data_IF_600518684626
#
_entry.id   IF_600518684626
#
_cell.length_a   1.000
_cell.length_b   1.000
_cell.length_c   1.000
_cell.angle_alpha   90.00
_cell.angle_beta   90.00
_cell.angle_gamma   90.00
#
_symmetry.space_group_name_H-M   'P 1'
#
loop_
_entity.id
_entity.type
_entity.pdbx_description
1 polymer ?
#
# COMPACT_ATOMS: atom_id res chain seq x y z
N UNK A 1 25.18 -59.78 8.53
CA UNK A 1 25.52 -59.14 7.76
C UNK A 1 25.67 -59.65 6.69
N UNK A 2 24.56 -59.48 5.48
CA UNK A 2 24.49 -59.23 4.15
C UNK A 2 24.10 -57.76 3.15
N UNK A 3 24.96 -57.50 1.99
CA UNK A 3 24.54 -56.07 1.50
C UNK A 3 22.73 -55.88 0.79
N UNK A 4 22.37 -55.44 0.75
CA UNK A 4 20.96 -55.17 -0.14
C UNK A 4 21.17 -54.56 -1.84
N UNK A 5 20.50 -55.28 -2.21
CA UNK A 5 20.61 -54.92 -3.91
C UNK A 5 20.04 -53.52 -4.18
N UNK A 6 21.08 -52.76 -5.19
CA UNK A 6 20.03 -51.28 -5.22
C UNK A 6 19.13 -51.52 -6.34
N UNK A 7 18.39 -51.13 -6.55
CA UNK A 7 16.78 -51.39 -8.18
C UNK A 7 16.97 -50.16 -8.44
N UNK A 8 16.71 -50.03 -9.65
CA UNK A 8 16.67 -49.26 -10.71
C UNK A 8 15.59 -47.79 -10.58
N UNK A 9 16.50 -46.60 -11.26
CA UNK A 9 15.40 -45.47 -11.17
C UNK A 9 15.33 -45.10 -12.65
N UNK A 10 13.69 -45.69 -12.67
CA UNK A 10 13.45 -45.13 -13.64
C UNK A 10 13.10 -43.48 -14.30
N UNK A 11 13.46 -42.92 -15.64
CA UNK A 11 13.65 -41.34 -16.23
C UNK A 11 12.65 -41.50 -16.49
N UNK A 12 11.41 -40.22 -16.27
CA UNK A 12 10.41 -39.88 -16.59
C UNK A 12 10.98 -38.37 -17.82
N UNK A 13 9.57 -38.90 -18.96
CA UNK A 13 10.76 -37.83 -19.78
C UNK A 13 9.89 -36.41 -19.50
N UNK A 14 10.05 -35.31 -20.04
CA UNK A 14 9.53 -34.05 -20.14
C UNK A 14 9.19 -34.15 -21.40
N UNK A 15 7.98 -33.61 -21.72
CA UNK A 15 7.20 -32.93 -22.53
C UNK A 15 7.55 -32.04 -23.12
N UNK A 16 7.95 -31.23 -24.54
CA UNK A 16 8.62 -29.65 -25.30
C UNK A 16 7.67 -29.47 -25.87
N UNK A 17 6.94 -28.26 -25.82
CA UNK A 17 5.94 -28.04 -26.86
C UNK A 17 6.56 -26.95 -27.97
N UNK A 18 6.26 -26.70 -29.13
CA UNK A 18 7.07 -26.01 -30.61
C UNK A 18 6.70 -24.91 -30.20
N UNK A 19 8.70 -24.31 -30.25
CA UNK A 19 8.73 -22.55 -30.22
C UNK A 19 8.03 -22.07 -31.57
N UNK A 20 7.67 -20.78 -30.97
CA UNK A 20 6.30 -19.87 -31.68
C UNK A 20 7.21 -18.94 -32.48
N UNK A 21 7.66 -18.10 -33.23
CA UNK A 21 8.80 -17.48 -33.99
C UNK A 21 8.27 -15.73 -33.99
N UNK A 22 8.46 -15.28 -32.98
CA UNK A 22 8.08 -13.52 -32.91
C UNK A 22 8.74 -13.28 -34.00
N UNK A 23 8.10 -12.69 -35.28
CA UNK A 23 8.45 -12.04 -36.42
C UNK A 23 7.05 -11.62 -36.74
N UNK A 24 6.89 -10.14 -37.07
CA UNK A 24 5.97 -8.93 -37.73
C UNK A 24 4.39 -9.11 -37.01
N UNK A 25 4.18 -8.28 -36.45
CA UNK A 25 2.92 -7.75 -36.38
C UNK A 25 2.90 -6.03 -36.72
N UNK A 26 1.86 -5.72 -37.82
CA UNK A 26 1.93 -4.48 -38.51
C UNK A 26 1.32 -3.28 -37.83
N UNK A 27 1.94 -2.07 -38.60
CA UNK A 27 1.47 -0.95 -37.21
C UNK A 27 -0.09 -0.48 -38.55
N UNK A 28 -1.09 -0.61 -38.04
CA UNK A 28 -2.11 0.37 -38.99
C UNK A 28 -2.97 0.31 -38.09
N UNK A 29 -3.99 1.55 -38.24
CA UNK A 29 -5.35 1.77 -37.36
C UNK A 29 -5.41 2.72 -36.23
N UNK A 30 -5.14 3.95 -36.55
CA UNK A 30 -5.84 4.34 -35.42
C UNK A 30 -6.12 6.30 -36.13
N UNK A 31 -7.07 6.44 -36.43
CA UNK A 31 -7.61 8.22 -36.82
C UNK A 31 -8.93 8.40 -37.19
N UNK A 32 -9.63 9.58 -36.77
CA UNK A 32 -10.47 9.94 -36.40
C UNK A 32 -10.81 9.89 -35.05
N UNK A 33 -11.76 10.96 -34.45
CA UNK A 33 -12.29 12.18 -35.18
C UNK A 33 -12.07 13.90 -34.72
N UNK A 34 -11.80 14.42 -35.30
CA UNK A 34 -11.69 15.89 -34.35
C UNK A 34 -12.38 16.94 -35.68
N UNK A 35 -13.13 17.73 -34.49
CA UNK A 35 -13.93 18.87 -35.41
C UNK A 35 -15.25 18.23 -35.20
N UNK A 36 -16.36 18.77 -34.95
CA UNK A 36 -16.80 20.29 -34.66
C UNK A 36 -17.56 20.65 -33.02
N UNK A 37 -18.06 22.12 -32.50
CA UNK A 37 -18.49 23.07 -32.84
C UNK A 37 -18.34 24.09 -31.31
N UNK A 38 -18.56 25.14 -31.82
CA UNK A 38 -19.26 26.24 -30.53
C UNK A 38 -20.76 26.78 -31.06
N UNK A 39 -21.37 26.53 -29.83
CA UNK A 39 -21.73 28.08 -30.06
C UNK A 39 -22.96 27.74 -28.25
N UNK A 40 -23.06 28.80 -27.19
CA UNK A 40 -24.20 29.81 -26.95
C UNK A 40 -24.15 30.92 -26.34
N UNK A 41 -24.06 32.20 -26.04
CA UNK A 41 -23.75 33.20 -25.92
C UNK A 41 -24.99 34.56 -24.78
N UNK A 42 -24.30 35.39 -24.34
CA UNK A 42 -24.94 36.42 -23.63
C UNK A 42 -26.11 36.31 -23.04
N UNK A 43 -26.26 37.00 -21.71
CA UNK A 43 -26.69 37.65 -20.64
C UNK A 43 -25.87 38.08 -19.31
N UNK A 44 -26.17 38.96 -18.67
CA UNK A 44 -25.40 40.04 -19.31
C UNK A 44 -25.56 41.18 -18.35
N UNK A 45 -24.77 42.61 -18.81
CA UNK A 45 -24.19 43.55 -17.61
C UNK A 45 -23.57 43.66 -16.62
N UNK A 46 -22.70 44.69 -15.62
CA UNK A 46 -22.59 46.00 -16.77
C UNK A 46 -21.99 47.22 -15.56
N UNK A 47 -21.36 47.78 -15.75
CA UNK A 47 -20.39 49.28 -15.26
C UNK A 47 -19.04 49.35 -15.59
N UNK A 48 -19.19 50.87 -16.34
CA UNK A 48 -17.79 51.29 -16.47
C UNK A 48 -17.03 52.66 -15.98
N UNK A 49 -16.15 53.10 -16.11
CA UNK A 49 -15.43 54.14 -15.91
C UNK A 49 -14.48 54.70 -16.77
N UNK A 50 -14.90 55.70 -17.72
CA UNK A 50 -13.61 56.31 -18.58
C UNK A 50 -13.00 57.33 -18.19
N UNK A 51 -11.62 57.11 -19.06
CA UNK A 51 -10.66 58.48 -19.00
C UNK A 51 -9.52 57.88 -19.65
N UNK A 52 -9.46 58.23 -20.85
CA UNK A 52 -8.33 58.58 -22.04
C UNK A 52 -8.23 60.03 -22.31
N UNK A 53 -7.28 60.65 -23.08
CA UNK A 53 -5.87 59.84 -23.72
C UNK A 53 -4.87 60.84 -23.37
N UNK A 54 -3.76 60.30 -23.95
CA UNK A 54 -2.86 61.05 -25.27
C UNK A 54 -1.76 60.39 -25.84
N UNK A 55 -1.23 60.43 -26.77
CA UNK A 55 -0.27 60.02 -27.66
C UNK A 55 0.83 60.88 -27.36
N UNK A 56 1.81 60.43 -27.89
CA UNK A 56 2.67 60.54 -29.08
C UNK A 56 4.34 60.09 -29.21
N UNK A 57 4.17 59.24 -30.37
CA UNK A 57 5.41 59.58 -31.25
C UNK A 57 6.74 59.09 -30.58
N UNK A 58 7.42 57.70 -31.15
CA UNK A 58 8.28 57.94 -32.06
C UNK A 58 9.87 58.48 -31.83
N UNK A 59 11.20 57.75 -31.95
CA UNK A 59 12.56 58.24 -32.09
C UNK A 59 13.17 57.61 -32.32
N UNK A 60 14.06 57.35 -33.60
CA UNK A 60 14.85 56.35 -33.89
C UNK A 60 16.10 56.45 -33.16
N UNK A 61 17.32 56.42 -33.09
CA UNK A 61 18.37 56.23 -32.82
C UNK A 61 20.04 55.53 -31.95
N UNK A 62 20.97 55.50 -33.30
CA UNK A 62 22.52 55.10 -32.63
C UNK A 62 22.42 55.18 -30.88
N UNK A 63 23.22 54.63 -30.18
CA UNK A 63 24.12 53.46 -30.71
C UNK A 63 25.54 53.62 -30.66
N UNK A 64 26.33 52.93 -29.52
CA UNK A 64 27.55 53.29 -29.27
C UNK A 64 28.60 52.05 -28.57
N UNK A 65 29.39 51.49 -28.65
CA UNK A 65 29.77 50.11 -28.46
C UNK A 65 30.83 50.26 -26.98
N UNK A 66 30.72 49.53 -26.00
CA UNK A 66 31.72 49.02 -24.80
C UNK A 66 32.16 47.80 -24.99
N UNK A 67 33.67 47.60 -25.40
CA UNK A 67 34.28 45.97 -25.06
C UNK A 67 34.39 46.01 -23.54
N UNK A 68 34.57 45.21 -23.16
CA UNK A 68 34.50 44.93 -21.89
C UNK A 68 34.54 43.14 -20.94
N UNK A 69 35.74 42.19 -21.38
CA UNK A 69 36.51 41.91 -20.55
C UNK A 69 35.49 40.77 -20.20
N UNK A 70 35.51 39.56 -21.19
CA UNK A 70 35.10 38.44 -20.20
C UNK A 70 36.06 37.36 -19.70
N UNK A 71 35.72 37.06 -18.63
CA UNK A 71 37.03 36.74 -17.57
C UNK A 71 35.74 36.13 -16.51
N UNK A 72 34.81 35.09 -16.60
CA UNK A 72 34.53 34.83 -15.46
C UNK A 72 34.29 32.87 -15.86
N UNK A 73 35.07 32.16 -14.94
CA UNK A 73 35.33 31.08 -15.09
C UNK A 73 34.28 30.08 -14.98
N UNK A 74 33.40 29.62 -15.49
CA UNK A 74 32.19 28.88 -15.60
C UNK A 74 32.32 27.55 -14.64
N UNK A 75 32.39 27.62 -13.85
CA UNK A 75 32.36 26.38 -13.10
C UNK A 75 30.46 26.18 -13.05
N UNK A 76 30.13 24.65 -13.12
CA UNK A 76 28.72 24.37 -13.65
C UNK A 76 28.30 24.51 -11.21
N UNK A 77 27.85 25.34 -11.25
CA UNK A 77 27.27 25.74 -9.93
C UNK A 77 25.53 24.43 -10.15
N UNK A 78 26.05 22.93 -9.68
CA UNK A 78 25.56 22.13 -9.47
C UNK A 78 24.08 22.13 -9.30
N UNK A 79 22.92 22.86 -9.56
CA UNK A 79 21.37 22.90 -9.26
C UNK A 79 21.45 22.18 -8.23
N UNK A 80 20.87 22.09 -7.20
CA UNK A 80 20.59 21.04 -6.23
C UNK A 80 18.35 21.34 -6.21
N UNK A 81 18.02 20.46 -6.98
CA UNK A 81 16.55 20.11 -7.31
C UNK A 81 15.46 19.04 -6.39
N UNK A 82 14.86 19.24 -6.16
CA UNK A 82 13.79 18.06 -5.44
C UNK A 82 13.69 16.96 -6.46
N UNK A 83 13.40 17.33 -8.00
CA UNK A 83 13.56 16.13 -8.85
C UNK A 83 14.75 14.95 -8.83
N UNK A 84 15.86 15.90 -8.49
CA UNK A 84 17.01 15.33 -8.58
C UNK A 84 16.86 13.96 -7.27
N UNK A 85 16.20 14.88 -6.05
CA UNK A 85 16.59 14.61 -4.76
C UNK A 85 15.16 12.71 -4.75
N UNK A 86 14.18 13.22 -5.31
CA UNK A 86 13.13 11.94 -6.06
C UNK A 86 13.93 10.52 -6.36
N UNK A 87 14.88 11.04 -7.69
CA UNK A 87 16.09 10.39 -7.24
C UNK A 87 17.09 8.96 -6.96
N UNK A 88 17.66 10.10 -5.53
CA UNK A 88 18.44 9.72 -4.54
C UNK A 88 17.18 8.91 -3.44
N UNK A 89 15.70 9.22 -3.98
CA UNK A 89 14.84 8.31 -2.61
C UNK A 89 14.28 7.25 -3.31
N UNK A 90 14.56 7.39 -4.42
CA UNK A 90 14.21 5.50 -5.63
C UNK A 90 15.25 4.94 -6.19
N UNK A 91 16.19 5.23 -5.88
CA UNK A 91 17.35 4.45 -6.79
C UNK A 91 18.13 4.33 -5.36
N UNK A 92 19.07 2.69 -5.75
CA UNK A 92 20.20 2.73 -4.52
C UNK A 92 21.12 3.49 -4.67
N UNK A 93 21.79 3.22 -3.66
CA UNK A 93 23.20 4.44 -3.45
C UNK A 93 24.15 3.82 -4.65
N UNK A 94 24.90 4.49 -5.09
CA UNK A 94 26.18 3.73 -5.85
C UNK A 94 27.22 2.59 -4.94
N UNK A 95 27.52 3.30 -3.90
CA UNK A 95 28.38 2.70 -2.64
C UNK A 95 27.30 1.56 -1.88
N UNK A 96 26.38 1.64 -1.92
CA UNK A 96 25.60 0.69 -0.85
C UNK A 96 24.91 -0.97 -1.09
N UNK A 97 24.21 -1.24 -0.92
CA UNK A 97 23.60 -2.51 -1.56
C UNK A 97 22.67 -2.39 -2.74
N UNK A 98 21.44 -3.19 -3.07
CA UNK A 98 20.48 -2.98 -4.25
C UNK A 98 19.34 -2.42 -3.67
N UNK A 99 19.59 -2.26 -2.36
CA UNK A 99 17.84 -1.09 -1.76
C UNK A 99 17.93 0.45 -2.14
N UNK A 100 16.88 0.80 -1.87
CA UNK A 100 16.21 2.33 -1.98
C UNK A 100 15.85 2.56 -1.43
N UNK A 101 15.88 4.00 -0.84
CA UNK A 101 14.88 4.47 -0.04
C UNK A 101 13.17 3.73 0.14
N UNK A 102 12.92 4.09 -1.23
CA UNK A 102 11.32 3.69 -1.53
C UNK A 102 10.84 2.20 -1.28
N UNK A 103 11.69 1.73 -0.70
CA UNK A 103 11.63 -0.07 -0.08
C UNK A 103 11.23 0.03 1.01
N UNK A 104 11.80 0.60 1.74
CA UNK A 104 11.55 1.01 3.19
C UNK A 104 10.99 1.88 4.05
N UNK A 105 10.86 3.03 3.16
CA UNK A 105 9.37 3.90 3.41
C UNK A 105 8.78 4.20 2.00
N UNK A 106 7.61 4.75 2.79
CA UNK A 106 6.41 5.52 1.65
C UNK A 106 7.04 6.57 1.79
N UNK A 107 6.43 7.76 1.29
CA UNK A 107 6.20 9.70 1.58
C UNK A 107 5.08 9.35 2.05
N UNK A 108 3.97 9.13 1.64
CA UNK A 108 2.79 8.85 2.34
C UNK A 108 2.14 7.58 2.21
N UNK A 109 1.00 7.17 2.67
CA UNK A 109 0.18 5.92 3.40
C UNK A 109 -0.96 6.60 3.53
N UNK A 110 -1.99 5.13 3.28
CA UNK A 110 -3.58 5.52 3.49
C UNK A 110 -3.60 4.89 5.33
N UNK A 111 -4.83 5.14 5.38
CA UNK A 111 -5.47 4.47 6.96
C UNK A 111 -5.19 2.94 7.10
N UNK A 112 -4.58 2.12 6.07
CA UNK A 112 -4.10 0.33 5.64
C UNK A 112 -2.54 0.31 6.42
N UNK A 113 -2.33 2.06 6.40
CA UNK A 113 -0.75 2.04 6.24
C UNK A 113 -0.03 1.53 4.86
N UNK A 114 -0.91 1.27 4.02
CA UNK A 114 -0.40 1.07 2.15
C UNK A 114 -0.04 2.24 1.77
N UNK A 115 1.28 2.75 1.04
CA UNK A 115 1.32 3.00 0.31
C UNK A 115 0.89 3.08 -1.19
N UNK A 116 0.91 4.19 -2.01
CA UNK A 116 0.28 4.42 -3.75
C UNK A 116 0.27 3.13 -4.12
N UNK A 117 1.45 2.37 -4.20
CA UNK A 117 1.68 1.69 -4.97
C UNK A 117 0.96 0.17 -4.29
N UNK A 118 0.58 0.09 -3.05
CA UNK A 118 0.08 -0.69 -2.54
C UNK A 118 0.37 -1.75 -1.72
N UNK A 119 1.23 -1.63 -0.99
CA UNK A 119 2.25 -2.10 -0.48
C UNK A 119 2.18 -1.15 1.29
N UNK A 120 2.41 -2.12 2.20
CA UNK A 120 2.98 -2.06 3.75
C UNK A 120 4.61 -1.80 3.71
N UNK A 121 5.33 -1.00 4.25
CA UNK A 121 6.29 -0.87 4.13
C UNK A 121 6.96 -1.33 5.65
N UNK A 122 8.35 -1.23 6.00
CA UNK A 122 8.60 -1.68 7.53
C UNK A 122 8.35 -0.55 8.10
N UNK A 123 9.50 0.85 7.37
CA UNK A 123 9.63 2.13 8.07
C UNK A 123 8.34 3.20 7.88
N UNK A 124 7.99 3.93 8.61
CA UNK A 124 7.06 4.99 8.76
C UNK A 124 7.35 6.08 7.76
N UNK A 125 6.07 6.42 7.29
CA UNK A 125 5.99 7.54 6.24
C UNK A 125 7.29 8.85 5.87
N UNK A 126 7.54 9.35 5.12
CA UNK A 126 8.61 10.17 5.04
C UNK A 126 8.07 11.63 4.71
N UNK A 127 6.53 11.84 3.97
CA UNK A 127 5.88 12.85 4.55
C UNK A 127 5.64 13.94 5.71
N UNK A 128 6.06 14.99 5.46
CA UNK A 128 6.48 16.25 6.54
C UNK A 128 7.66 15.66 7.22
N UNK A 129 8.29 14.36 7.09
CA UNK A 129 9.82 14.21 7.89
C UNK A 129 10.61 15.24 8.47
N UNK A 130 10.72 15.99 7.57
CA UNK A 130 11.75 17.22 8.01
C UNK A 130 11.19 18.08 8.93
N UNK A 131 9.98 18.06 9.13
CA UNK A 131 9.22 19.00 10.36
C UNK A 131 9.00 18.29 12.00
N UNK A 132 9.85 17.47 11.81
CA UNK A 132 9.82 16.57 13.46
C UNK A 132 11.42 16.82 13.75
N UNK A 133 11.01 17.02 15.30
CA UNK A 133 12.09 18.09 16.14
C UNK A 133 12.79 16.40 16.90
N UNK A 134 12.68 15.11 16.66
CA UNK A 134 13.62 14.02 16.69
C UNK A 134 12.89 12.80 15.70
N UNK A 135 14.05 11.99 16.14
CA UNK A 135 13.76 10.96 14.78
C UNK A 135 14.64 9.47 15.78
N UNK A 136 14.23 8.20 15.27
CA UNK A 136 14.65 7.04 16.05
C UNK A 136 14.18 6.68 17.63
N UNK A 137 13.40 7.18 18.10
CA UNK A 137 12.59 6.91 18.92
C UNK A 137 13.49 7.63 20.14
N UNK A 138 13.83 9.26 19.57
CA UNK A 138 14.39 9.96 20.86
C UNK A 138 15.92 10.07 20.76
N UNK A 139 16.39 9.69 19.66
CA UNK A 139 18.17 8.92 19.66
C UNK A 139 18.88 10.13 18.94
N UNK A 140 18.37 10.84 17.93
CA UNK A 140 18.75 11.92 16.70
C UNK A 140 17.72 13.09 17.03
N UNK A 141 18.79 14.17 16.64
CA UNK A 141 17.58 15.51 16.41
C UNK A 141 17.62 15.90 14.97
N UNK A 142 18.85 15.43 13.90
CA UNK A 142 19.01 15.71 12.95
C UNK A 142 18.30 14.87 11.97
N UNK A 143 17.68 15.10 10.68
CA UNK A 143 16.99 14.20 9.74
C UNK A 143 18.23 14.21 8.70
N UNK A 144 19.14 14.58 9.15
CA UNK A 144 20.75 14.03 7.90
C UNK A 144 20.72 12.62 8.87
N UNK A 145 21.21 12.52 10.05
CA UNK A 145 21.68 11.75 11.15
C UNK A 145 20.41 10.35 10.60
N UNK A 146 19.43 10.69 11.20
CA UNK A 146 18.45 9.96 10.61
C UNK A 146 18.52 9.03 9.26
N UNK A 147 18.98 9.69 8.64
CA UNK A 147 19.16 9.44 6.91
C UNK A 147 20.39 8.65 6.71
N UNK A 148 21.47 9.38 7.43
CA UNK A 148 22.58 8.29 7.53
C UNK A 148 22.96 7.48 8.38
N UNK A 149 22.12 6.89 9.33
CA UNK A 149 21.88 5.90 10.21
C UNK A 149 21.53 4.57 9.64
N UNK A 150 20.16 4.75 8.40
CA UNK A 150 19.68 4.39 7.34
C UNK A 150 21.09 4.14 6.24
N UNK A 151 21.42 4.77 6.08
CA UNK A 151 22.57 4.79 4.82
C UNK A 151 23.39 3.35 5.47
N UNK A 152 24.02 3.70 6.84
CA UNK A 152 24.95 2.62 7.40
C UNK A 152 24.47 1.58 8.11
N UNK A 153 23.05 1.26 8.48
CA UNK A 153 22.64 0.09 9.12
C UNK A 153 21.88 -0.82 8.03
N UNK A 154 21.44 -0.13 7.13
CA UNK A 154 20.40 -0.78 6.40
C UNK A 154 20.74 -0.56 4.68
N UNK A 155 21.71 0.24 4.37
CA UNK A 155 22.06 0.38 3.00
C UNK A 155 23.19 -0.19 2.77
N UNK A 156 23.90 -0.70 3.96
CA UNK A 156 25.51 -1.11 3.98
C UNK A 156 26.61 0.02 3.79
N UNK A 157 26.78 1.30 4.00
CA UNK A 157 27.57 1.93 3.55
C UNK A 157 28.61 2.22 4.70
N UNK A 158 30.05 2.47 3.92
CA UNK A 158 30.79 2.97 5.12
C UNK A 158 30.93 3.88 5.76
N UNK A 159 31.20 4.27 7.20
CA UNK A 159 30.71 6.10 7.40
C UNK A 159 31.98 6.73 7.00
N UNK A 160 33.06 6.48 6.25
CA UNK A 160 32.98 7.87 5.02
C UNK A 160 32.49 7.97 3.79
N UNK A 161 31.41 7.09 3.34
CA UNK A 161 30.32 7.34 2.45
C UNK A 161 29.58 7.64 2.55
N UNK A 162 29.05 8.37 4.43
CA UNK A 162 27.95 9.02 4.52
C UNK A 162 27.49 10.30 4.34
N UNK A 163 26.43 10.97 3.83
CA UNK A 163 26.53 12.58 3.62
C UNK A 163 26.75 13.71 4.71
N UNK A 164 27.65 14.49 4.25
CA UNK A 164 27.52 15.56 5.12
C UNK A 164 26.65 16.61 4.66
N UNK A 165 26.64 18.01 4.56
CA UNK A 165 25.48 19.12 4.76
C UNK A 165 25.51 19.63 3.27
N UNK A 166 27.65 19.45 3.11
CA UNK A 166 27.75 19.81 1.56
C UNK A 166 27.62 18.61 0.19
N UNK A 167 27.26 17.81 0.82
CA UNK A 167 27.05 16.36 -0.37
C UNK A 167 25.87 16.56 -1.54
N UNK A 168 25.88 16.29 -2.60
CA UNK A 168 24.61 16.77 -2.99
C UNK A 168 24.04 16.19 -3.10
N UNK A 169 23.94 14.70 -2.87
CA UNK A 169 22.75 13.47 -2.34
C UNK A 169 21.99 14.26 -1.72
N UNK A 170 22.15 14.33 -0.14
CA UNK A 170 21.26 14.99 0.68
C UNK A 170 21.30 16.55 0.31
N UNK A 171 21.88 17.32 -0.55
CA UNK A 171 21.71 18.69 -0.51
C UNK A 171 20.28 18.32 -1.84
N UNK A 172 20.20 17.77 -2.47
CA UNK A 172 19.06 17.11 -3.09
C UNK A 172 18.02 16.42 -2.30
N UNK A 173 18.32 15.62 -1.87
CA UNK A 173 17.23 14.69 -1.15
C UNK A 173 16.46 15.63 0.12
N UNK A 174 17.45 16.35 0.63
CA UNK A 174 16.69 17.52 1.71
C UNK A 174 15.55 18.10 0.91
N UNK A 175 16.15 18.65 -0.61
CA UNK A 175 15.31 19.64 -1.43
C UNK A 175 13.66 18.78 -2.00
N UNK A 176 14.47 17.43 -2.26
CA UNK A 176 12.27 16.77 -1.76
C UNK A 176 11.61 16.35 -0.61
N UNK A 177 12.56 16.31 0.40
CA UNK A 177 11.39 16.47 1.34
C UNK A 177 10.72 17.87 1.78
N UNK A 178 12.02 18.86 2.05
CA UNK A 178 11.14 20.38 1.70
C UNK A 178 9.82 20.59 0.42
N UNK A 179 9.90 19.51 -0.53
CA UNK A 179 8.88 19.47 -1.47
C UNK A 179 7.40 18.78 -1.11
N UNK A 180 7.73 17.59 -0.29
CA UNK A 180 6.78 16.58 0.46
C UNK A 180 6.44 16.96 1.71
N UNK A 181 6.57 18.10 1.85
CA UNK A 181 6.24 18.91 3.58
C UNK A 181 4.98 19.89 2.86
N UNK A 182 3.80 20.28 3.77
CA UNK A 182 2.77 20.51 4.15
C UNK A 182 3.28 22.04 5.09
N UNK A 183 4.72 21.79 5.59
CA UNK A 183 5.08 22.70 6.95
C UNK A 183 4.13 22.68 8.59
N UNK A 184 3.09 21.70 8.20
CA UNK A 184 2.73 22.23 9.74
C UNK A 184 3.80 21.45 10.47
N UNK A 185 4.00 21.48 11.96
CA UNK A 185 4.57 20.61 12.57
C UNK A 185 3.91 19.39 12.74
N UNK A 186 4.70 18.45 12.80
CA UNK A 186 4.81 16.85 12.41
C UNK A 186 5.36 16.00 13.75
N UNK A 187 4.76 14.81 14.21
CA UNK A 187 4.98 14.06 15.32
C UNK A 187 5.90 13.17 15.41
N UNK A 188 6.21 12.89 16.42
CA UNK A 188 7.83 12.38 16.42
C UNK A 188 7.89 11.03 16.37
N UNK A 189 7.83 10.38 15.35
CA UNK A 189 7.60 8.95 15.18
C UNK A 189 8.01 7.80 16.65
N UNK A 190 7.38 7.05 17.05
CA UNK A 190 8.08 6.12 17.90
C UNK A 190 7.94 4.47 17.03
N UNK A 191 8.42 3.47 17.70
CA UNK A 191 8.09 2.75 17.27
C UNK A 191 8.85 1.19 18.72
N UNK A 192 8.27 0.29 18.72
CA UNK A 192 8.63 -1.34 19.72
C UNK A 192 9.13 -2.14 18.87
N UNK A 193 10.40 -1.95 18.96
CA UNK A 193 11.08 -3.40 18.74
C UNK A 193 10.94 -4.51 19.62
N UNK A 194 10.23 -5.48 19.53
CA UNK A 194 9.62 -6.31 20.84
C UNK A 194 10.02 -8.06 19.90
N UNK A 195 9.63 -8.67 21.13
CA UNK A 195 9.94 -10.22 21.05
C UNK A 195 8.39 -11.39 20.09
N UNK A 196 8.97 -11.94 19.21
CA UNK A 196 8.06 -12.79 18.68
C UNK A 196 6.91 -13.00 19.32
N UNK A 197 5.70 -13.55 19.10
CA UNK A 197 4.16 -14.06 19.52
C UNK A 197 4.98 -15.07 20.25
N UNK A 198 4.88 -15.45 21.80
CA UNK A 198 4.88 -16.44 22.72
C UNK A 198 4.51 -17.61 22.37
N UNK A 199 3.01 -17.43 21.77
CA UNK A 199 1.90 -18.14 21.03
C UNK A 199 2.26 -18.27 20.06
N UNK A 200 2.24 -19.12 18.99
CA UNK A 200 2.26 -18.84 17.10
C UNK A 200 0.82 -19.80 16.69
N UNK A 201 0.16 -20.31 17.76
CA UNK A 201 -1.15 -20.66 17.23
C UNK A 201 -2.27 -19.96 16.58
N UNK A 202 -3.44 -19.96 16.23
CA UNK A 202 -4.50 -18.94 15.33
C UNK A 202 -4.06 -18.46 14.10
N UNK A 203 -2.75 -18.53 13.77
CA UNK A 203 -2.09 -17.80 12.41
C UNK A 203 -3.30 -18.82 11.10
N UNK A 204 -3.87 -17.51 10.02
CA UNK A 204 -4.12 -18.10 9.11
C UNK A 204 -3.36 -18.08 7.91
N UNK A 205 -3.07 -19.08 7.15
CA UNK A 205 -2.50 -18.98 5.67
C UNK A 205 -2.97 -18.48 4.13
N UNK A 206 -4.01 -18.68 4.83
CA UNK A 206 -4.68 -17.86 3.27
C UNK A 206 -4.68 -16.50 3.94
N UNK A 207 -5.10 -15.93 4.79
CA UNK A 207 -5.11 -14.56 4.97
C UNK A 207 -3.03 -13.90 4.96
N UNK A 208 -2.35 -15.10 5.24
CA UNK A 208 -0.84 -14.83 5.41
C UNK A 208 -0.70 -14.71 4.14
N UNK A 209 -1.08 -15.42 3.38
CA UNK A 209 -0.63 -15.28 1.51
C UNK A 209 -1.03 -13.95 0.99
N UNK A 210 -2.01 -12.93 1.66
CA UNK A 210 -2.42 -11.95 0.93
C UNK A 210 -1.72 -10.46 1.91
N UNK A 211 -1.35 -11.00 3.00
CA UNK A 211 -0.89 -10.21 4.16
C UNK A 211 0.60 -10.25 4.11
N UNK A 212 1.16 -11.13 3.09
CA UNK A 212 2.43 -11.46 2.90
C UNK A 212 2.44 -10.93 1.41
N UNK A 213 2.00 -10.80 0.47
CA UNK A 213 1.90 -10.19 -0.74
C UNK A 213 2.16 -8.80 -0.80
N UNK A 214 1.23 -8.03 0.25
CA UNK A 214 1.13 -6.42 0.52
C UNK A 214 2.20 -6.04 1.11
N UNK A 215 2.95 -6.96 2.39
CA UNK A 215 4.11 -6.46 3.32
C UNK A 215 5.33 -6.96 2.49
N UNK A 216 5.49 -8.17 2.09
CA UNK A 216 6.55 -8.59 2.02
C UNK A 216 7.11 -9.15 0.28
N UNK A 217 6.08 -8.45 -0.64
CA UNK A 217 6.18 -9.37 -1.72
C UNK A 217 7.41 -8.22 -2.37
N UNK A 218 7.47 -7.23 -2.11
CA UNK A 218 8.41 -6.06 -2.54
C UNK A 218 10.25 -6.61 -2.41
N UNK A 219 10.07 -7.38 -1.37
CA UNK A 219 11.61 -7.84 -1.45
C UNK A 219 11.70 -9.43 -2.20
N UNK A 220 10.98 -9.91 -1.18
CA UNK A 220 10.69 -11.72 -1.50
C UNK A 220 9.77 -12.01 -2.67
N UNK A 221 9.35 -11.54 -3.69
CA UNK A 221 8.34 -11.79 -4.41
C UNK A 221 6.80 -12.22 -4.21
N UNK A 222 6.15 -12.14 -4.74
CA UNK A 222 4.96 -12.67 -4.69
C UNK A 222 4.72 -13.81 -3.95
N UNK A 223 5.22 -15.07 -3.91
CA UNK A 223 5.28 -16.36 -3.84
C UNK A 223 6.47 -16.65 -2.45
N UNK A 224 7.29 -15.53 -2.47
CA UNK A 224 7.89 -15.62 -1.37
C UNK A 224 9.39 -16.70 -1.70
N UNK A 225 9.54 -16.78 -3.04
CA UNK A 225 10.62 -17.68 -3.90
C UNK A 225 11.76 -17.00 -4.72
N UNK A 226 11.93 -15.38 -3.85
CA UNK A 226 12.62 -14.48 -4.34
C UNK A 226 12.69 -13.61 -5.47
N UNK A 227 13.20 -12.61 -5.90
CA UNK A 227 13.05 -12.03 -7.26
C UNK A 227 14.52 -11.91 -7.65
N UNK A 228 14.79 -11.24 -8.29
CA UNK A 228 15.84 -11.28 -9.19
C UNK A 228 16.85 -10.33 -8.50
N UNK A 229 16.72 -9.62 -7.73
CA UNK A 229 17.27 -8.65 -6.66
C UNK A 229 17.50 -9.74 -5.53
N UNK A 230 16.85 -10.33 -4.76
CA UNK A 230 16.62 -11.14 -3.84
C UNK A 230 16.09 -12.52 -4.03
N UNK A 231 17.64 -13.23 -5.05
CA UNK A 231 17.38 -14.76 -4.85
C UNK A 231 16.64 -15.71 -3.82
N UNK A 232 17.18 -15.46 -2.82
CA UNK A 232 16.74 -16.25 -1.25
C UNK A 232 15.15 -16.64 -0.77
N UNK A 233 14.85 -17.74 -1.53
CA UNK A 233 13.31 -18.45 -1.16
C UNK A 233 13.49 -18.22 0.44
N UNK A 234 11.89 -17.80 0.41
CA UNK A 234 11.60 -17.89 2.43
C UNK A 234 10.60 -18.84 2.40
N UNK A 235 9.80 -19.30 1.70
CA UNK A 235 8.69 -20.21 1.46
C UNK A 235 9.45 -21.68 0.76
N UNK A 236 8.57 -22.51 0.89
CA UNK A 236 9.32 -24.28 0.94
C UNK A 236 10.63 -24.52 1.34
N UNK A 237 10.63 -23.63 2.35
CA UNK A 237 11.98 -24.10 3.25
C UNK A 237 11.47 -24.54 4.39
N UNK A 238 10.60 -25.09 5.02
CA UNK A 238 10.15 -25.41 6.59
C UNK A 238 10.63 -25.41 7.45
N UNK A 239 10.71 -23.59 7.12
CA UNK A 239 11.20 -22.54 8.60
C UNK A 239 10.20 -22.68 10.17
N UNK A 240 10.31 -22.76 11.11
CA UNK A 240 9.44 -22.56 11.84
C UNK A 240 8.51 -21.20 12.47
N UNK A 241 7.25 -21.59 12.35
CA UNK A 241 6.51 -20.04 12.61
C UNK A 241 7.24 -18.94 13.90
N UNK A 242 7.92 -19.71 15.16
CA UNK A 242 8.71 -18.67 15.75
C UNK A 242 10.21 -18.18 15.22
N UNK A 243 11.05 -18.65 14.25
CA UNK A 243 11.52 -18.39 13.66
C UNK A 243 11.19 -17.06 12.68
N UNK A 244 10.41 -17.44 11.69
CA UNK A 244 9.65 -16.57 10.77
C UNK A 244 9.26 -15.19 11.86
N UNK A 245 8.58 -15.43 12.95
CA UNK A 245 8.22 -14.06 13.43
C UNK A 245 9.42 -13.62 14.47
N UNK A 246 10.47 -14.15 14.33
CA UNK A 246 11.50 -13.32 15.09
C UNK A 246 12.48 -12.67 14.28
N UNK A 247 12.49 -13.37 12.85
CA UNK A 247 13.22 -12.68 11.54
C UNK A 247 12.05 -11.34 11.31
N UNK A 248 10.63 -11.29 10.96
CA UNK A 248 9.91 -9.95 11.21
C UNK A 248 10.00 -9.19 12.47
N UNK A 249 10.14 -9.79 13.47
CA UNK A 249 10.11 -8.65 14.76
C UNK A 249 11.67 -7.93 15.18
N UNK A 250 12.55 -8.69 14.70
CA UNK A 250 14.11 -8.49 15.21
C UNK A 250 15.14 -8.42 14.00
N UNK A 251 15.29 -8.77 13.28
CA UNK A 251 16.06 -8.99 12.33
C UNK A 251 16.71 -7.45 11.55
N UNK A 252 17.62 -6.99 11.50
CA UNK A 252 18.73 -5.98 11.36
C UNK A 252 19.91 -6.17 11.82
N UNK A 253 21.12 -5.44 11.79
CA UNK A 253 22.04 -5.19 11.74
C UNK A 253 22.58 -5.83 13.82
N UNK A 254 23.46 -6.29 14.11
CA UNK A 254 24.06 -6.93 14.84
C UNK A 254 24.81 -5.71 15.57
N UNK A 255 25.07 -4.84 15.03
CA UNK A 255 25.43 -3.04 15.94
C UNK A 255 24.76 -2.24 15.10
N UNK A 256 24.42 -1.01 15.95
CA UNK A 256 23.22 -0.06 15.25
C UNK A 256 23.45 0.98 16.62
N UNK A 257 23.64 2.26 16.47
CA UNK A 257 23.89 3.37 17.08
C UNK A 257 21.89 3.60 17.47
N UNK A 258 21.34 3.35 16.68
CA UNK A 258 19.89 3.85 16.80
C UNK A 258 18.95 2.80 16.74
N UNK A 259 19.40 1.23 16.81
CA UNK A 259 18.25 0.38 16.84
C UNK A 259 18.77 -0.46 17.97
N UNK A 260 18.07 -0.58 18.95
CA UNK A 260 18.63 -1.83 20.39
C UNK A 260 17.59 -2.83 20.33
N UNK A 261 18.43 -4.11 20.11
CA UNK A 261 17.84 -5.18 20.58
C UNK A 261 17.29 -6.32 19.30
N UNK A 262 17.89 -5.75 18.29
CA UNK A 262 18.22 -6.81 16.78
C UNK A 262 18.80 -8.25 17.20
N UNK A 263 18.87 -8.92 16.32
CA UNK A 263 19.40 -10.61 16.33
C UNK A 263 20.06 -10.70 14.81
N UNK A 264 19.93 -9.80 14.55
CA UNK A 264 21.54 -9.44 13.10
C UNK A 264 20.26 -10.52 12.47
N UNK A 265 21.14 -10.31 11.07
CA UNK A 265 20.33 -10.00 9.38
C UNK A 265 20.20 -9.10 8.49
N UNK A 266 19.87 -9.02 7.55
CA UNK A 266 19.75 -8.50 6.23
C UNK A 266 18.27 -7.72 6.06
N UNK A 267 17.08 -8.44 6.41
CA UNK A 267 16.03 -7.91 6.40
C UNK A 267 15.67 -6.74 7.49
N UNK A 268 14.64 -5.94 7.20
CA UNK A 268 14.14 -4.98 7.74
C UNK A 268 13.51 -5.11 8.81
N UNK A 269 13.43 -4.79 10.23
CA UNK A 269 12.42 -5.56 11.27
C UNK A 269 10.89 -4.88 11.02
N UNK A 270 9.53 -5.50 11.28
CA UNK A 270 8.71 -5.13 11.42
C UNK A 270 7.86 -4.50 13.00
N UNK A 271 7.92 -3.24 13.39
CA UNK A 271 7.70 -2.74 14.90
C UNK A 271 6.56 -3.48 15.23
N UNK A 272 5.97 -3.08 16.44
CA UNK A 272 4.53 -3.20 16.88
C UNK A 272 3.46 -2.99 16.41
N UNK A 273 3.69 -1.29 15.64
CA UNK A 273 2.86 0.15 15.73
C UNK A 273 2.59 -0.53 14.48
N UNK A 274 3.78 -0.87 13.02
CA UNK A 274 3.73 -1.53 12.07
C UNK A 274 2.98 -2.62 11.48
N UNK A 275 3.05 -3.71 12.19
CA UNK A 275 2.70 -4.77 12.24
C UNK A 275 1.96 -5.61 13.40
N UNK A 276 0.81 -5.96 13.42
CA UNK A 276 0.15 -6.98 14.31
C UNK A 276 0.71 -7.98 14.99
N UNK A 277 0.18 -8.84 16.01
CA UNK A 277 1.27 -9.96 16.25
C UNK A 277 -0.15 -11.05 15.57
N UNK A 278 -1.37 -10.91 15.46
CA UNK A 278 -1.91 -11.60 14.27
C UNK A 278 -1.48 -11.83 12.77
N UNK A 279 -1.29 -10.32 11.97
CA UNK A 279 -0.45 -10.71 10.67
C UNK A 279 0.94 -10.65 10.91
N UNK A 280 1.68 -11.52 12.26
CA UNK A 280 2.86 -12.28 12.18
C UNK A 280 2.74 -13.34 12.16
N UNK A 281 1.55 -13.81 12.69
CA UNK A 281 1.26 -15.49 12.76
C UNK A 281 0.40 -16.39 11.40
N UNK A 282 -0.05 -15.17 10.96
CA UNK A 282 -0.89 -15.63 9.52
C UNK A 282 0.20 -15.88 8.32
N UNK A 283 1.24 -14.58 8.04
CA UNK A 283 2.21 -14.40 7.50
C UNK A 283 3.30 -15.98 7.47
N UNK A 284 3.32 -15.94 8.93
CA UNK A 284 4.28 -17.06 9.44
C UNK A 284 3.90 -18.22 9.33
N UNK A 285 2.53 -18.88 9.05
CA UNK A 285 1.47 -19.64 8.65
C UNK A 285 2.13 -20.15 7.18
N UNK A 286 1.73 -18.93 6.21
CA UNK A 286 1.99 -19.28 4.95
C UNK A 286 3.30 -19.25 4.66
N UNK A 287 4.25 -18.81 5.21
CA UNK A 287 5.88 -18.79 5.02
C UNK A 287 6.49 -20.06 6.00
N UNK A 288 5.91 -20.68 6.73
CA UNK A 288 5.97 -21.90 6.94
C UNK A 288 5.78 -23.01 6.07
N UNK A 289 4.63 -22.57 4.94
CA UNK A 289 3.81 -23.83 4.56
C UNK A 289 2.59 -24.38 5.12
N UNK A 290 1.99 -23.66 5.98
CA UNK A 290 1.27 -24.73 6.55
C UNK A 290 -0.07 -24.34 5.60
N UNK A 291 -1.37 -25.29 5.53
CA UNK A 291 -2.06 -25.67 4.24
C UNK A 291 -2.62 -23.95 3.85
N UNK A 292 -2.82 -23.71 2.52
CA UNK A 292 -3.59 -22.58 2.04
C UNK A 292 -4.53 -23.29 1.68
N UNK A 293 -6.15 -22.88 2.15
CA UNK A 293 -7.71 -22.99 1.81
C UNK A 293 -7.83 -22.50 0.72
N UNK A 294 -7.88 -22.93 -0.16
CA UNK A 294 -8.31 -22.20 -1.79
C UNK A 294 -9.86 -22.64 -2.18
N UNK A 295 -10.77 -21.86 -1.77
CA UNK A 295 -11.90 -21.86 -2.34
C UNK A 295 -12.75 -21.44 -3.70
N UNK A 296 -13.28 -21.79 -4.45
CA UNK A 296 -14.00 -21.29 -4.94
C UNK A 296 -15.47 -20.78 -4.98
N UNK A 297 -16.02 -19.79 -6.08
CA UNK A 297 -17.57 -19.40 -5.46
C UNK A 297 -18.30 -20.45 -6.18
N UNK A 298 -19.55 -20.63 -6.10
CA UNK A 298 -20.43 -22.26 -6.25
C UNK A 298 -20.11 -23.42 -5.43
N UNK A 299 -19.48 -23.55 -5.20
CA UNK A 299 -18.30 -24.69 -4.20
C UNK A 299 -19.12 -23.94 -2.51
N UNK A 300 -19.45 -25.04 -1.49
CA UNK A 300 -19.74 -24.61 -0.42
C UNK A 300 -19.16 -24.69 1.40
N UNK A 301 -17.70 -25.27 0.77
CA UNK A 301 -16.68 -25.71 1.89
C UNK A 301 -16.16 -24.76 2.72
N UNK A 302 -16.25 -23.57 2.64
CA UNK A 302 -15.51 -22.23 3.20
C UNK A 302 -16.15 -22.26 4.66
N UNK A 303 -15.68 -22.08 5.41
CA UNK A 303 -15.83 -22.21 7.00
C UNK A 303 -16.84 -21.24 7.59
N UNK A 304 -17.07 -20.16 7.08
CA UNK A 304 -18.25 -18.97 7.61
C UNK A 304 -19.67 -19.64 6.64
N UNK A 305 -19.50 -20.39 5.69
CA UNK A 305 -21.04 -21.09 5.43
C UNK A 305 -21.79 -21.91 6.43
N UNK A 306 -22.99 -21.68 6.36
CA UNK A 306 -23.95 -21.98 7.49
C UNK A 306 -24.02 -21.20 8.54
N UNK A 307 -23.05 -19.94 8.96
CA UNK A 307 -23.75 -18.87 9.92
C UNK A 307 -24.60 -17.76 9.29
N UNK A 308 -24.98 -17.18 10.46
CA UNK A 308 -26.21 -16.83 10.07
C UNK A 308 -26.26 -15.36 11.36
N UNK A 309 -26.97 -14.08 11.04
CA UNK A 309 -27.09 -13.50 11.51
C UNK A 309 -28.65 -12.60 11.26
N UNK A 310 -29.04 -11.76 12.66
CA UNK A 310 -30.76 -10.94 12.92
C UNK A 310 -30.12 -9.73 12.68
N UNK A 311 -30.55 -8.57 11.68
CA UNK A 311 -30.06 -7.06 11.61
C UNK A 311 -30.93 -6.87 13.34
N UNK A 312 -30.16 -6.08 14.07
CA UNK A 312 -30.41 -5.40 14.94
C UNK A 312 -30.83 -3.83 14.40
N UNK A 313 -32.23 -3.39 14.32
CA UNK A 313 -32.93 -2.00 13.84
C UNK A 313 -32.02 -0.84 14.56
N UNK A 314 -31.72 0.00 13.82
CA UNK A 314 -31.30 1.35 14.28
C UNK A 314 -32.08 2.38 13.96
N UNK A 315 -32.61 2.41 12.28
CA UNK A 315 -33.44 3.61 12.21
C UNK A 315 -34.36 2.58 10.78
N UNK A 316 -34.98 3.30 9.89
CA UNK A 316 -35.34 2.90 9.02
C UNK A 316 -36.48 1.60 8.74
N UNK A 317 -37.06 0.97 10.00
CA UNK A 317 -37.36 0.09 9.75
C UNK A 317 -36.34 -1.23 9.30
N UNK A 318 -35.09 -1.20 9.45
CA UNK A 318 -34.40 -2.06 9.19
C UNK A 318 -34.26 -3.30 9.75
N UNK A 319 -35.02 -4.78 9.01
CA UNK A 319 -34.70 -5.73 10.13
C UNK A 319 -34.87 -7.17 8.92
N UNK A 320 -34.90 -8.26 9.53
CA UNK A 320 -35.05 -9.55 8.69
C UNK A 320 -33.67 -10.09 9.12
N UNK A 321 -33.21 -11.72 8.85
CA UNK A 321 -31.93 -12.32 8.67
C UNK A 321 -30.91 -12.62 7.30
N UNK A 322 -29.96 -12.78 7.87
CA UNK A 322 -29.03 -13.38 6.77
C UNK A 322 -28.29 -14.31 7.22
N UNK A 323 -27.77 -15.08 6.43
CA UNK A 323 -27.22 -16.69 5.82
C UNK A 323 -26.08 -16.27 4.67
N UNK A 324 -25.00 -17.18 5.04
CA UNK A 324 -24.07 -17.20 4.37
C UNK A 324 -24.26 -18.80 3.86
N UNK A 325 -24.73 -18.85 2.21
CA UNK A 325 -25.33 -20.26 2.04
C UNK A 325 -24.33 -20.86 0.75
N UNK A 326 -23.43 -20.35 0.16
CA UNK A 326 -21.85 -20.37 -0.72
C UNK A 326 -20.86 -19.66 -0.31
N UNK A 327 -20.25 -20.34 -0.89
CA UNK A 327 -18.70 -19.55 -0.65
C UNK A 327 -18.71 -17.98 -1.41
N UNK A 328 -19.68 -17.70 -2.18
CA UNK A 328 -19.63 -16.06 -2.48
C UNK A 328 -21.07 -15.85 -2.80
N UNK A 329 -22.03 -16.35 -1.56
CA UNK A 329 -23.21 -15.61 -1.79
C UNK A 329 -23.96 -15.85 0.10
N UNK A 330 -24.06 -14.68 -0.03
CA UNK A 330 -25.15 -13.96 1.12
C UNK A 330 -26.71 -14.37 0.60
N UNK A 331 -27.59 -15.01 1.45
CA UNK A 331 -28.99 -14.84 1.35
C UNK A 331 -29.33 -13.95 2.66
N UNK A 332 -30.50 -12.93 2.02
CA UNK A 332 -31.32 -11.90 3.15
C UNK A 332 -32.52 -12.10 2.83
N UNK A 333 -33.07 -12.61 4.53
CA UNK A 333 -34.78 -13.10 4.53
C UNK A 333 -35.75 -12.58 5.51
N UNK A 334 -36.64 -12.47 4.95
CA UNK A 334 -37.64 -11.56 5.90
C UNK A 334 -37.44 -10.29 5.82
N UNK A 335 -36.65 -9.70 4.92
CA UNK A 335 -36.03 -8.31 4.91
C UNK A 335 -37.09 -7.03 4.63
N UNK A 336 -37.69 -6.03 5.55
CA UNK A 336 -38.04 -4.82 5.60
C UNK A 336 -36.71 -3.73 5.67
N UNK A 337 -37.31 -2.60 5.02
CA UNK A 337 -36.54 -1.54 4.56
C UNK A 337 -37.43 -0.65 4.54
N UNK A 338 -37.13 0.80 4.91
CA UNK A 338 -38.60 1.64 4.39
C UNK A 338 -38.17 2.27 2.79
N UNK A 339 -36.99 2.30 2.48
CA UNK A 339 -36.30 3.36 1.48
C UNK A 339 -35.81 4.43 1.15
N UNK A 340 -35.93 5.01 2.70
CA UNK A 340 -36.26 6.45 3.12
C UNK A 340 -34.43 7.32 3.32
N UNK A 341 -33.38 6.28 2.66
CA UNK A 341 -32.25 6.55 3.17
C UNK A 341 -31.50 7.27 1.24
N UNK A 342 -31.30 8.48 1.23
CA UNK A 342 -30.48 9.24 0.22
C UNK A 342 -29.40 7.80 -0.77
N UNK A 343 -28.56 6.92 0.24
CA UNK A 343 -27.26 6.61 -0.71
C UNK A 343 -27.63 5.03 0.24
N UNK A 344 -28.07 3.83 -0.10
CA UNK A 344 -27.94 3.01 0.96
C UNK A 344 -27.34 1.59 0.22
N UNK A 345 -27.14 0.74 0.86
CA UNK A 345 -26.42 -0.20 0.33
C UNK A 345 -25.80 -1.68 1.34
N UNK A 346 -25.76 -2.59 1.36
CA UNK A 346 -25.08 -3.47 2.12
C UNK A 346 -23.77 -3.34 2.41
N UNK A 347 -23.18 -3.41 3.69
CA UNK A 347 -21.90 -3.17 3.64
C UNK A 347 -21.52 -4.83 4.62
N UNK A 348 -20.02 -5.16 4.16
CA UNK A 348 -19.54 -5.91 5.00
C UNK A 348 -18.40 -5.08 6.03
N UNK A 349 -18.49 -5.76 6.61
CA UNK A 349 -17.78 -5.34 8.24
C UNK A 349 -16.97 -6.19 9.27
N UNK A 350 -15.80 -5.84 10.25
CA UNK A 350 -15.28 -6.39 11.27
C UNK A 350 -15.65 -6.19 12.25
N UNK A 351 -16.04 -6.44 13.10
CA UNK A 351 -17.04 -6.30 14.96
C UNK A 351 -17.80 -4.98 15.25
N UNK A 352 -18.94 -4.89 13.79
CA UNK A 352 -19.78 -3.98 13.71
C UNK A 352 -18.93 -2.47 13.40
N UNK A 353 -17.78 -2.57 12.89
CA UNK A 353 -17.13 -1.35 11.93
C UNK A 353 -17.30 -1.48 10.42
N UNK A 354 -17.72 -0.74 9.53
CA UNK A 354 -18.80 -0.34 8.14
C UNK A 354 -18.11 0.94 7.71
N UNK A 355 -17.65 1.94 8.72
CA UNK A 355 -17.45 2.92 8.56
C UNK A 355 -16.03 3.46 7.93
N UNK A 356 -15.02 2.71 8.54
CA UNK A 356 -14.03 2.65 8.58
C UNK A 356 -13.22 1.75 6.95
N UNK A 357 -13.09 2.18 6.20
CA UNK A 357 -12.66 2.13 4.58
C UNK A 357 -11.63 0.98 4.68
N UNK A 358 -10.84 0.70 6.20
CA UNK A 358 -9.94 -0.14 6.45
C UNK A 358 -10.65 -1.67 6.10
N UNK A 359 -11.78 -1.46 6.62
CA UNK A 359 -12.58 -2.97 7.44
C UNK A 359 -14.21 -3.07 6.25
N UNK A 360 -14.89 -1.99 6.43
CA UNK A 360 -15.94 -1.49 5.44
C UNK A 360 -16.03 -1.26 4.49
N UNK A 361 -16.68 -2.82 3.48
CA UNK A 361 -16.81 -2.37 2.18
C UNK A 361 -18.34 -2.75 1.83
N UNK A 362 -18.17 -1.90 0.51
CA UNK A 362 -20.08 -2.14 0.03
C UNK A 362 -20.28 -3.56 -0.50
N UNK A 363 -21.26 -4.26 -0.59
CA UNK A 363 -21.92 -5.71 -1.44
C UNK A 363 -22.88 -4.76 -1.84
N UNK A 364 -23.05 -5.50 -3.77
CA UNK A 364 -23.90 -5.85 -4.29
C UNK A 364 -24.37 -3.91 -4.51
N UNK A 365 -25.68 -3.71 -4.98
CA UNK A 365 -26.44 -2.31 -5.33
C UNK A 365 -26.71 -1.88 -4.76
N UNK A 366 -27.09 -0.16 -4.99
CA UNK A 366 -27.84 0.43 -3.94
C UNK A 366 -29.15 -0.31 -3.88
N UNK A 367 -29.74 -0.26 -2.40
CA UNK A 367 -31.32 -0.16 -1.82
C UNK A 367 -32.61 0.66 -2.76
N UNK A 368 -31.64 1.80 -3.13
CA UNK A 368 -32.95 2.74 -3.49
C UNK A 368 -33.55 2.90 -4.48
N UNK A 369 -34.67 2.44 -4.22
CA UNK A 369 -35.79 2.17 -5.26
C UNK A 369 -37.38 3.08 -4.47
N UNK A 370 -38.09 3.01 -5.83
CA UNK A 370 -39.48 4.10 -5.08
C UNK A 370 -40.60 3.10 -4.18
N UNK A 371 -40.00 2.02 -4.19
CA UNK A 371 -40.99 1.66 -3.12
C UNK A 371 -40.42 0.49 -1.59
N UNK A 372 -40.98 0.80 -0.74
CA UNK A 372 -40.32 0.37 1.26
C UNK A 372 -39.97 -1.80 0.43
N UNK A 373 -39.12 -2.11 1.04
CA UNK A 373 -38.87 -3.65 1.05
C UNK A 373 -39.95 -4.36 2.64
N UNK A 374 -40.81 -5.00 1.97
CA UNK A 374 -41.93 -5.63 2.64
C UNK A 374 -41.48 -7.15 2.87
N UNK A 375 -41.03 -7.64 4.00
CA UNK A 375 -40.49 -9.08 4.16
C UNK A 375 -40.00 -10.15 2.30
N UNK A 376 -39.15 -9.12 2.21
CA UNK A 376 -38.76 -9.98 0.24
C UNK A 376 -36.95 -10.87 1.06
N UNK A 377 -36.78 -11.43 0.40
CA UNK A 377 -35.87 -12.13 -0.41
C UNK A 377 -34.13 -11.73 -0.98
N UNK A 378 -33.17 -11.25 -0.84
CA UNK A 378 -32.50 -10.69 -1.49
C UNK A 378 -31.29 -11.74 -1.42
N UNK A 379 -30.74 -11.78 -2.30
CA UNK A 379 -29.45 -12.27 -2.66
C UNK A 379 -28.27 -11.45 -3.27
N UNK A 380 -27.06 -11.68 -1.93
CA UNK A 380 -26.07 -10.78 -2.23
C UNK A 380 -24.83 -11.60 -3.00
N UNK A 381 -24.14 -11.28 -4.09
CA UNK A 381 -23.28 -11.82 -4.34
C UNK A 381 -21.86 -11.24 -4.04
N UNK A 382 -20.99 -11.86 -3.69
CA UNK A 382 -19.37 -11.99 -3.03
C UNK A 382 -18.48 -11.85 -4.67
N UNK A 383 -18.02 -10.77 -4.63
CA UNK A 383 -16.87 -10.91 -5.86
C UNK A 383 -16.04 -12.06 -5.75
N UNK A 384 -15.56 -12.76 -4.71
CA UNK A 384 -14.72 -14.05 -3.83
C UNK A 384 -14.78 -14.47 -3.06
N UNK A 385 -14.26 -15.58 -2.74
CA UNK A 385 -14.54 -16.43 -1.68
C UNK A 385 -13.71 -15.67 -0.19
N UNK A 386 -12.80 -15.43 -0.85
CA UNK A 386 -11.91 -14.50 -0.11
C UNK A 386 -12.41 -13.23 1.16
N UNK A 387 -14.00 -12.95 0.14
CA UNK A 387 -14.56 -11.21 0.36
C UNK A 387 -15.06 -12.22 2.03
N UNK A 388 -15.60 -13.60 2.10
CA UNK A 388 -15.90 -13.48 3.45
C UNK A 388 -14.86 -14.00 5.01
N UNK A 389 -13.47 -14.06 4.16
CA UNK A 389 -12.79 -14.02 5.17
C UNK A 389 -12.26 -12.30 5.64
N UNK A 390 -12.50 -11.33 5.16
CA UNK A 390 -12.54 -9.97 5.39
C UNK A 390 -13.58 -9.48 6.47
N UNK A 391 -14.63 -10.26 6.54
CA UNK A 391 -16.27 -9.57 7.52
C UNK A 391 -16.74 -10.84 8.27
N UNK A 392 -17.15 -10.34 9.24
CA UNK A 392 -18.18 -11.28 10.06
C UNK A 392 -19.59 -10.30 10.56
N UNK A 393 -19.22 -9.20 10.09
CA UNK A 393 -20.47 -8.40 10.06
C UNK A 393 -21.57 -8.05 8.82
N UNK A 394 -22.68 -7.67 8.80
CA UNK A 394 -23.30 -6.94 7.73
C UNK A 394 -24.00 -6.04 8.12
N UNK A 395 -23.82 -4.98 7.56
CA UNK A 395 -25.09 -3.50 7.85
C UNK A 395 -25.89 -3.60 6.54
N UNK A 396 -26.73 -2.62 6.91
CA UNK A 396 -27.66 -1.72 5.94
C UNK A 396 -27.44 -0.44 5.85
N UNK A 397 -26.42 0.07 5.16
CA UNK A 397 -25.08 1.26 5.27
C UNK A 397 -26.07 2.60 4.98
N UNK A 398 -25.58 3.75 4.90
CA UNK A 398 -26.12 4.80 4.43
C UNK A 398 -25.05 5.66 4.43
N UNK A 399 -24.41 5.52 3.43
CA UNK A 399 -22.88 5.79 2.72
C UNK A 399 -22.96 7.54 2.82
N UNK A 400 -23.93 8.62 2.09
CA UNK A 400 -23.78 9.82 1.72
C UNK A 400 -24.27 10.24 3.48
N UNK A 401 -24.49 9.33 4.67
CA UNK A 401 -24.91 10.13 6.07
C UNK A 401 -23.80 9.22 6.91
N UNK A 402 -22.70 8.52 6.54
CA UNK A 402 -21.69 7.53 7.09
C UNK A 402 -22.31 6.80 8.18
N UNK A 403 -23.49 6.49 8.25
CA UNK A 403 -24.30 5.28 9.25
C UNK A 403 -24.71 4.03 8.99
N UNK A 404 -24.91 3.38 10.03
CA UNK A 404 -25.72 1.50 9.44
C UNK A 404 -26.88 2.31 9.97
N UNK A 405 -27.82 1.54 9.62
CA UNK A 405 -29.54 1.80 9.50
C UNK A 405 -29.81 0.31 10.14
N UNK A 406 -29.50 -0.87 10.06
CA UNK A 406 -29.29 -1.79 11.42
C UNK A 406 -28.25 -2.92 10.65
N UNK A 407 -27.70 -3.61 11.88
CA UNK A 407 -26.35 -4.50 11.77
C UNK A 407 -26.54 -5.90 12.52
N UNK A 408 -26.08 -6.75 12.27
CA UNK A 408 -25.45 -7.54 12.72
C UNK A 408 -24.33 -8.29 12.87
N UNK A 409 -23.98 -9.54 13.65
CA UNK A 409 -22.47 -10.28 13.42
C UNK A 409 -22.95 -11.82 12.94
N UNK A 410 -22.27 -12.38 12.27
CA UNK A 410 -22.44 -14.13 11.96
C UNK A 410 -21.72 -14.70 13.38
N UNK A 411 -22.72 -16.08 13.48
CA UNK A 411 -22.23 -16.49 14.36
C UNK A 411 -22.90 -18.37 14.32
#
# INVERSE_FOLDING_TARGET
>A
MRIGSVNQLQLIPTDHGPDMNLTKIKLTQFLGIILLALTLAACGGGGGGDSTPTNNDGGTGTGDGGNGNDGGSGGDQTTHTAAKGKLVYENKHPKGNTFACMHCHAITENDMMLAPDGFKRPGNPLFNAINRTSYKNGALTEIMDAANSCLEDWMTLSSADLWTESSDDWLNFKKYLEEQSNNSTEANVTYSIVSAPGDMSGGNATTGQTEFKETCAVCHGETGLGTDVYRAPITGRNLSKTYIASKIRRSGPDSSNVYSGLDGGQMPFYSKERMTDQTVKNIAAYVAGEAISSFSCGDNDHPKVGQTMTFSMKAHDVSGNAEIIDNCTIRVSNFNYDGGGPQVLFYGGVDGDYKDSTVGFAIGSQLNRSSAYVNETLTLSLNSPSTLDMMNGLSVWCAAVNTSFGDGIFN
#
